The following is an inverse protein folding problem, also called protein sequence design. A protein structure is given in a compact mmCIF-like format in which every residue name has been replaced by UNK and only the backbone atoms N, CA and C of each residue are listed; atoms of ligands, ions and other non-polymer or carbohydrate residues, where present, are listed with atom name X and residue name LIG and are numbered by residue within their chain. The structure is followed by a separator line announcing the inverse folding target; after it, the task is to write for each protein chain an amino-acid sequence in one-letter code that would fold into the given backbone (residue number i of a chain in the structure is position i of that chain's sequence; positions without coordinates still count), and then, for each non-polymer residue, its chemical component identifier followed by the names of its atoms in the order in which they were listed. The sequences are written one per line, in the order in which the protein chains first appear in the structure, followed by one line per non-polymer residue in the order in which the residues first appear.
data_IF_354635490495
#
_entry.id   IF_354635490495
#
_cell.length_a   1.000
_cell.length_b   1.000
_cell.length_c   1.000
_cell.angle_alpha   90.00
_cell.angle_beta   90.00
_cell.angle_gamma   90.00
#
_symmetry.space_group_name_H-M   'P 1'
#
loop_
_entity.id
_entity.type
_entity.pdbx_description
1 polymer ?
#
# COMPACT_ATOMS: atom_id res chain seq x y z
N UNK A 1 -12.71 10.63 -2.50
CA UNK A 1 -12.08 10.37 -1.02
C UNK A 1 -13.35 10.83 -0.29
N UNK A 2 -13.82 11.96 -0.12
CA UNK A 2 -15.16 12.82 1.01
C UNK A 2 -16.37 11.63 0.75
N UNK A 3 -16.32 11.09 -0.55
CA UNK A 3 -17.73 9.91 -0.80
C UNK A 3 -17.14 8.77 0.13
N UNK A 4 -16.30 8.17 0.07
CA UNK A 4 -15.95 7.10 0.46
C UNK A 4 -16.08 7.25 2.12
N UNK A 5 -15.35 8.52 2.62
CA UNK A 5 -15.41 9.12 4.10
C UNK A 5 -16.59 8.99 4.99
N UNK A 6 -17.62 9.65 3.80
CA UNK A 6 -19.18 9.52 4.32
C UNK A 6 -19.92 8.90 3.89
N UNK A 7 -19.67 7.61 3.92
CA UNK A 7 -19.96 6.50 3.77
C UNK A 7 -21.61 6.05 2.49
N UNK A 8 -20.70 6.87 1.47
CA UNK A 8 -21.77 6.76 0.25
C UNK A 8 -21.18 6.27 -0.87
N UNK A 9 -20.16 5.14 -0.91
CA UNK A 9 -19.80 4.89 -1.90
C UNK A 9 -19.69 3.54 -1.17
N UNK A 10 -20.86 2.19 -2.34
CA UNK A 10 -20.80 1.08 -2.24
C UNK A 10 -20.14 0.39 -2.91
N UNK A 11 -19.60 -0.77 -1.78
CA UNK A 11 -18.41 -1.24 -2.07
C UNK A 11 -18.92 -2.97 -2.76
N UNK A 12 -18.35 -3.17 -3.72
CA UNK A 12 -18.67 -4.91 -4.69
C UNK A 12 -17.74 -5.76 -4.25
N UNK A 13 -17.88 -6.05 -3.17
CA UNK A 13 -16.57 -7.17 -2.19
C UNK A 13 -16.79 -8.55 -2.67
N UNK A 14 -15.61 -9.40 -3.21
CA UNK A 14 -15.76 -10.77 -3.12
C UNK A 14 -14.50 -11.40 -2.70
N UNK A 15 -14.46 -12.81 -2.92
CA UNK A 15 -13.05 -13.45 -2.43
C UNK A 15 -12.57 -13.49 -3.76
N UNK A 16 -11.30 -12.49 -3.23
CA UNK A 16 -10.18 -12.14 -4.60
C UNK A 16 -8.68 -12.92 -4.27
N UNK A 17 -8.35 -13.40 -5.57
CA UNK A 17 -6.83 -14.12 -5.08
C UNK A 17 -5.95 -12.82 -4.98
N UNK A 18 -5.08 -13.30 -3.98
CA UNK A 18 -4.22 -11.99 -3.46
C UNK A 18 -2.99 -12.04 -4.02
N UNK A 19 -2.03 -13.04 -4.66
CA UNK A 19 -1.01 -12.93 -6.16
C UNK A 19 -2.25 -12.22 -7.13
N UNK A 20 -3.23 -12.44 -8.06
CA UNK A 20 -3.84 -11.98 -9.00
C UNK A 20 -3.85 -10.72 -8.73
N UNK A 21 -4.39 -10.12 -7.51
CA UNK A 21 -4.77 -8.74 -7.55
C UNK A 21 -2.98 -7.84 -7.52
N UNK A 22 -2.41 -8.13 -6.65
CA UNK A 22 -1.01 -7.69 -6.34
C UNK A 22 -0.23 -7.74 -8.17
N UNK A 23 -0.33 -8.79 -9.12
CA UNK A 23 0.45 -8.82 -9.73
C UNK A 23 -0.80 -7.85 -10.47
N UNK A 24 -1.80 -7.25 -11.19
CA UNK A 24 -2.35 -6.84 -11.45
C UNK A 24 -2.26 -5.16 -11.26
N UNK A 25 -2.09 -4.88 -10.03
CA UNK A 25 -1.30 -3.71 -9.42
C UNK A 25 0.01 -3.16 -9.42
N UNK A 26 1.16 -4.45 -9.35
CA UNK A 26 2.49 -4.28 -10.20
C UNK A 26 2.49 -3.81 -11.69
N UNK A 27 2.34 -4.93 -12.23
CA UNK A 27 2.19 -4.28 -13.73
C UNK A 27 1.86 -2.99 -14.32
N UNK A 28 1.15 -2.27 -13.64
CA UNK A 28 1.24 -0.70 -13.86
C UNK A 28 2.26 0.02 -13.68
N UNK A 29 3.25 -0.36 -12.68
CA UNK A 29 4.13 -0.05 -12.32
C UNK A 29 5.47 -0.84 -13.11
N UNK A 30 5.55 -1.55 -13.56
CA UNK A 30 6.80 -2.54 -14.55
C UNK A 30 7.82 -1.64 -15.40
N UNK A 31 7.04 -0.95 -16.31
CA UNK A 31 7.55 -0.33 -17.31
C UNK A 31 8.37 0.69 -16.36
N UNK A 32 8.12 1.71 -15.54
CA UNK A 32 8.64 3.04 -14.68
C UNK A 32 9.92 2.09 -14.07
N UNK A 33 9.45 0.61 -13.55
CA UNK A 33 10.50 0.40 -12.23
C UNK A 33 11.61 0.55 -13.17
N UNK A 34 11.44 -0.67 -14.25
CA UNK A 34 12.38 -0.99 -15.25
C UNK A 34 13.04 0.27 -15.86
N UNK A 35 12.85 1.21 -16.43
CA UNK A 35 13.29 2.31 -16.41
C UNK A 35 14.47 3.42 -15.28
N UNK A 36 13.93 2.98 -14.31
CA UNK A 36 14.64 3.64 -12.99
C UNK A 36 15.12 2.57 -12.42
N UNK A 37 15.98 1.48 -13.02
CA UNK A 37 16.27 0.03 -12.39
C UNK A 37 16.05 -0.55 -11.06
N UNK A 38 15.04 -0.23 -10.88
CA UNK A 38 14.23 -0.30 -9.73
C UNK A 38 13.22 -2.19 -9.27
N UNK A 39 13.72 -2.99 -8.77
CA UNK A 39 13.01 -3.90 -8.67
C UNK A 39 12.14 -4.05 -7.77
N UNK A 40 10.47 -4.69 -8.31
CA UNK A 40 9.41 -5.24 -7.79
C UNK A 40 9.70 -7.16 -7.39
N UNK A 41 9.87 -6.99 -6.04
CA UNK A 41 9.43 -9.00 -5.81
C UNK A 41 7.95 -8.61 -4.77
N UNK A 42 7.26 -10.40 -5.40
CA UNK A 42 5.88 -10.62 -5.14
C UNK A 42 6.53 -11.87 -4.36
N UNK A 43 6.22 -11.88 -2.88
CA UNK A 43 6.07 -13.35 -2.31
C UNK A 43 5.20 -13.87 -1.66
N UNK A 44 4.65 -14.65 -1.58
CA UNK A 44 3.31 -14.96 -0.90
C UNK A 44 2.41 -16.23 -1.63
N UNK A 45 2.03 -16.98 -1.05
CA UNK A 45 1.48 -18.27 -0.88
C UNK A 45 0.06 -17.80 -2.04
N UNK A 46 0.08 -18.19 -3.55
CA UNK A 46 -0.89 -18.38 -4.53
C UNK A 46 -2.53 -18.66 -4.18
N UNK A 47 -2.77 -19.29 -2.60
CA UNK A 47 -4.03 -19.74 -2.11
C UNK A 47 -4.25 -18.81 -1.42
N UNK A 48 -4.02 -17.88 -0.72
CA UNK A 48 -4.02 -16.87 0.07
C UNK A 48 -5.20 -16.26 -0.99
N UNK A 49 -6.64 -15.62 -0.42
CA UNK A 49 -7.64 -14.44 -0.57
C UNK A 49 -8.35 -13.82 0.00
N UNK A 50 -8.35 -12.46 -0.11
CA UNK A 50 -9.48 -11.71 0.53
C UNK A 50 -10.65 -11.50 0.01
N UNK A 51 -11.54 -11.12 1.26
CA UNK A 51 -12.89 -10.47 0.58
C UNK A 51 -12.67 -8.93 0.47
N UNK A 52 -12.40 -8.86 -0.75
CA UNK A 52 -12.81 -6.92 -0.49
C UNK A 52 -13.55 -6.84 -2.04
N UNK A 53 -13.30 -5.44 -2.41
CA UNK A 53 -13.59 -4.65 -3.50
C UNK A 53 -12.37 -4.41 -4.29
N UNK A 54 -12.21 -5.47 -5.63
CA UNK A 54 -11.12 -5.26 -6.08
C UNK A 54 -10.79 -3.85 -6.60
N UNK A 55 -11.85 -3.28 -7.17
CA UNK A 55 -11.24 -1.97 -7.95
C UNK A 55 -10.88 -0.99 -7.02
N UNK A 56 -11.65 -0.45 -5.45
CA UNK A 56 -11.04 -0.21 -4.46
C UNK A 56 -9.28 -0.32 -3.80
N UNK A 57 -9.38 -1.55 -3.61
CA UNK A 57 -8.43 -2.02 -2.74
C UNK A 57 -6.95 -1.94 -4.03
N UNK A 58 -7.32 -2.35 -5.55
CA UNK A 58 -6.31 -1.79 -6.34
C UNK A 58 -5.76 -0.48 -5.95
N UNK A 59 -6.48 0.65 -6.25
CA UNK A 59 -6.29 2.17 -5.80
C UNK A 59 -5.38 1.79 -4.81
N UNK A 60 -5.91 1.33 -3.59
CA UNK A 60 -5.10 1.50 -2.08
C UNK A 60 -3.96 0.69 -2.16
N UNK A 61 -3.74 -0.18 -3.10
CA UNK A 61 -2.54 -0.83 -2.91
C UNK A 61 -1.52 -0.10 -4.31
N UNK A 62 -2.02 0.38 -5.64
CA UNK A 62 -1.25 1.20 -5.69
C UNK A 62 -0.91 2.20 -5.50
N UNK A 63 -1.09 3.07 -4.72
CA UNK A 63 -0.89 4.29 -4.16
C UNK A 63 0.24 4.10 -2.96
N UNK A 64 0.34 2.77 -2.49
CA UNK A 64 1.33 2.62 -1.26
C UNK A 64 2.26 1.84 -2.01
N UNK A 65 2.30 1.56 -2.96
CA UNK A 65 3.42 0.80 -4.08
C UNK A 65 3.92 1.63 -4.94
N UNK A 66 3.50 2.96 -5.32
CA UNK A 66 3.81 3.79 -5.86
C UNK A 66 4.68 4.82 -5.03
N UNK A 67 4.01 5.18 -3.65
CA UNK A 67 5.13 5.59 -2.47
C UNK A 67 6.20 4.85 -2.71
N UNK A 68 6.37 3.55 -2.14
CA UNK A 68 7.09 3.12 -2.00
C UNK A 68 8.35 2.78 -3.62
N UNK A 69 8.18 3.09 -4.75
CA UNK A 69 8.71 3.63 -5.51
C UNK A 69 9.70 4.57 -5.90
N UNK A 70 8.78 5.61 -5.56
CA UNK A 70 9.05 6.93 -5.31
C UNK A 70 10.25 7.29 -4.44
N UNK A 71 10.31 6.39 -3.41
CA UNK A 71 11.37 6.64 -2.21
C UNK A 71 12.52 5.93 -2.68
N UNK A 72 12.36 5.01 -3.19
CA UNK A 72 13.68 4.02 -3.45
C UNK A 72 14.48 4.10 -4.39
N UNK A 73 15.28 4.34 -4.24
CA UNK A 73 16.86 4.82 -5.60
C UNK A 73 16.97 3.95 -6.65
N UNK A 74 17.60 4.44 -7.37
CA UNK A 74 17.80 3.67 -8.63
C UNK A 74 18.39 2.74 -8.39
N UNK A 75 18.27 1.75 -8.45
CA UNK A 75 18.76 0.00 -8.39
C UNK A 75 18.23 -0.90 -6.75
N UNK A 76 17.33 0.24 -6.44
CA UNK A 76 17.01 -0.08 -4.99
C UNK A 76 15.57 -1.61 -5.43
N UNK A 77 14.82 -1.86 -4.19
CA UNK A 77 14.17 -2.98 -4.47
C UNK A 77 12.60 -2.64 -3.67
N UNK A 78 11.57 -2.86 -4.37
CA UNK A 78 10.38 -2.74 -3.22
C UNK A 78 9.88 -4.52 -3.41
N UNK A 79 9.71 -4.94 -2.25
CA UNK A 79 9.14 -6.30 -2.26
C UNK A 79 7.88 -6.42 -1.05
N UNK A 80 6.64 -7.12 -2.42
CA UNK A 80 5.41 -7.18 -1.54
C UNK A 80 5.07 -8.97 -1.13
N UNK A 81 4.51 -8.40 0.10
CA UNK A 81 4.51 -10.10 0.66
C UNK A 81 3.25 -9.98 1.27
N UNK A 82 2.74 -11.17 1.15
CA UNK A 82 1.57 -11.07 1.97
C UNK A 82 1.38 -12.29 2.77
N UNK A 83 1.01 -12.64 3.71
CA UNK A 83 0.54 -13.87 4.61
C UNK A 83 -0.97 -14.00 4.94
N UNK A 84 -1.20 -15.13 5.22
CA UNK A 84 -2.44 -15.55 6.37
C UNK A 84 -2.45 -15.92 7.39
N UNK A 85 -2.78 -15.19 8.71
CA UNK A 85 -2.90 -16.10 10.06
C UNK A 85 -4.21 -16.56 10.14
N UNK A 86 -4.68 -17.47 11.41
CA UNK A 86 -5.83 -17.36 11.53
C UNK A 86 -6.66 -16.34 11.61
N UNK A 87 -6.78 -14.99 12.41
CA UNK A 87 -7.09 -13.80 12.74
C UNK A 87 -7.29 -12.74 11.59
N UNK A 88 -5.70 -13.04 10.76
CA UNK A 88 -5.44 -12.07 9.87
C UNK A 88 -5.34 -12.24 9.20
N UNK A 89 -5.32 -11.41 7.78
CA UNK A 89 -4.38 -11.49 6.30
C UNK A 89 -4.06 -9.88 6.07
N UNK A 90 -2.50 -10.37 5.96
CA UNK A 90 -1.53 -8.97 5.99
C UNK A 90 -0.63 -8.65 4.87
N UNK A 91 -0.91 -7.56 4.04
CA UNK A 91 -0.18 -7.10 2.99
C UNK A 91 1.22 -6.10 3.47
N UNK A 92 2.19 -6.63 3.20
CA UNK A 92 3.18 -5.93 3.48
C UNK A 92 4.04 -5.40 1.95
N UNK A 93 4.56 -4.32 2.04
CA UNK A 93 4.84 -3.34 0.94
C UNK A 93 6.23 -2.67 1.84
N UNK A 94 7.62 -3.63 1.69
CA UNK A 94 9.07 -3.01 1.81
C UNK A 94 9.97 -2.19 0.96
N UNK A 95 10.17 -1.32 1.21
CA UNK A 95 11.63 -0.52 0.20
C UNK A 95 12.90 -0.79 1.05
N UNK A 96 13.76 -0.65 0.24
CA UNK A 96 15.37 -0.01 1.02
C UNK A 96 15.48 1.54 0.29
N UNK A 97 14.26 2.07 0.46
CA UNK A 97 14.78 3.43 -0.19
C UNK A 97 15.51 4.27 1.15
N UNK A 98 14.95 5.66 0.70
CA UNK A 98 15.25 6.52 1.71
C UNK A 98 14.75 6.34 2.88
N UNK A 99 14.01 5.91 3.43
CA UNK A 99 12.99 6.11 4.78
C UNK A 99 12.28 7.34 4.91
N UNK A 100 11.58 7.37 6.04
CA UNK A 100 10.72 8.43 6.06
C UNK A 100 11.17 9.55 7.96
N UNK A 101 11.52 10.17 7.91
CA UNK A 101 11.64 11.27 9.10
C UNK A 101 10.72 11.12 9.91
N UNK A 102 10.97 10.40 11.55
CA UNK A 102 10.43 10.65 12.40
C UNK A 102 9.35 11.33 12.97
N UNK A 103 9.73 13.12 12.21
CA UNK A 103 9.04 14.47 12.60
C UNK A 103 8.10 13.75 11.06
N UNK A 104 7.52 13.20 10.25
CA UNK A 104 6.75 13.16 9.36
C UNK A 104 5.64 11.86 9.50
N UNK A 105 6.55 11.05 10.45
CA UNK A 105 5.88 9.25 10.53
C UNK A 105 4.14 9.58 10.63
N UNK A 106 3.85 10.80 11.84
CA UNK A 106 2.54 10.68 12.47
C UNK A 106 1.90 11.31 10.99
N UNK A 107 1.97 11.61 10.11
CA UNK A 107 1.70 13.23 9.61
C UNK A 107 1.05 12.61 7.60
N UNK A 108 2.07 11.26 7.52
CA UNK A 108 2.16 10.91 6.38
C UNK A 108 0.80 10.39 5.53
N UNK A 109 -0.15 10.43 6.46
CA UNK A 109 -1.40 9.80 6.19
C UNK A 109 -2.53 11.13 6.20
N UNK A 110 -1.94 12.02 6.87
CA UNK A 110 -2.79 13.56 6.59
C UNK A 110 -3.52 13.78 5.25
N UNK A 111 -4.32 14.16 4.71
CA UNK A 111 -4.65 14.78 3.78
C UNK A 111 -3.66 16.00 3.14
N UNK A 112 -3.46 16.53 2.05
CA UNK A 112 -2.13 17.27 1.61
C UNK A 112 -0.61 17.60 2.48
N UNK A 113 -0.73 16.72 3.69
CA UNK A 113 0.65 16.10 3.91
C UNK A 113 1.67 16.31 2.85
N UNK A 114 2.97 16.87 3.11
CA UNK A 114 3.90 16.72 2.56
C UNK A 114 5.41 16.75 3.02
N UNK A 115 5.77 15.77 2.97
CA UNK A 115 7.33 16.02 3.83
C UNK A 115 7.67 17.38 3.41
N UNK A 116 8.60 18.24 4.59
CA UNK A 116 9.88 18.77 3.88
C UNK A 116 11.37 18.29 3.46
N UNK A 117 11.53 17.34 3.41
CA UNK A 117 12.68 16.55 3.03
C UNK A 117 12.37 16.03 1.62
N UNK A 118 11.08 16.03 1.59
CA UNK A 118 10.95 15.17 0.01
C UNK A 118 10.81 16.41 -1.48
N UNK A 119 11.86 15.07 -1.92
CA UNK A 119 11.84 15.96 -3.39
C UNK A 119 11.05 15.64 -4.56
N UNK A 120 10.06 14.99 -3.65
CA UNK A 120 9.13 15.13 -5.16
C UNK A 120 8.00 16.54 -5.35
N UNK A 121 8.22 17.08 -6.40
CA UNK A 121 6.99 17.87 -6.40
C UNK A 121 5.81 17.53 -7.42
N UNK A 122 5.80 16.33 -7.56
CA UNK A 122 4.27 15.92 -8.50
C UNK A 122 3.26 15.40 -7.54
N UNK A 123 3.56 15.12 -5.89
CA UNK A 123 2.33 14.74 -5.39
C UNK A 123 1.77 15.62 -4.93
N UNK A 124 0.28 15.73 -4.38
CA UNK A 124 -0.29 16.61 -4.03
C UNK A 124 -1.11 16.04 -2.29
N UNK A 125 -0.43 14.68 -1.62
CA UNK A 125 -0.35 14.53 -0.90
C UNK A 125 -1.98 13.77 -0.66
N UNK A 126 -2.59 13.32 -1.52
CA UNK A 126 -3.44 12.37 -1.44
C UNK A 126 -3.38 10.46 -1.39
N UNK A 127 -2.81 10.31 -1.98
CA UNK A 127 -1.96 8.88 -2.70
C UNK A 127 -2.80 8.25 -0.94
N UNK A 128 -1.43 8.48 0.00
CA UNK A 128 -1.42 8.01 1.16
C UNK A 128 -3.13 7.98 2.37
N UNK A 129 -3.75 9.33 2.03
CA UNK A 129 -4.73 9.09 2.93
C UNK A 129 -5.76 8.44 2.30
N UNK A 130 -5.80 8.50 1.07
CA UNK A 130 -7.04 7.78 0.32
C UNK A 130 -7.05 5.95 0.77
N UNK A 131 -5.64 5.60 0.55
CA UNK A 131 -5.12 4.13 0.94
C UNK A 131 -5.74 3.52 1.92
N UNK A 132 -5.65 4.77 3.06
CA UNK A 132 -5.62 4.57 4.57
C UNK A 132 -7.68 4.47 4.73
N UNK A 133 -8.41 5.28 3.53
CA UNK A 133 -9.52 5.47 3.99
C UNK A 133 -9.91 4.64 2.95
N UNK A 134 -9.54 3.53 1.75
CA UNK A 134 -10.12 2.52 1.50
C UNK A 134 -9.87 1.11 2.57
N UNK A 135 -8.45 1.10 3.34
CA UNK A 135 -8.00 -0.21 3.73
C UNK A 135 -9.37 0.39 5.43
N UNK A 136 -9.67 0.93 5.63
CA UNK A 136 -10.51 1.48 6.70
C UNK A 136 -11.95 1.11 6.68
N UNK A 137 -12.11 1.31 5.34
CA UNK A 137 -13.79 0.96 4.60
C UNK A 137 -14.00 -0.58 4.32
N UNK A 138 -12.33 -1.68 4.54
CA UNK A 138 -12.68 -2.56 4.48
C UNK A 138 -12.14 -3.22 5.67
N UNK A 139 -12.55 -2.81 6.85
CA UNK A 139 -12.38 -3.02 7.90
C UNK A 139 -11.08 -3.07 8.52
N UNK A 140 -9.98 -2.99 8.08
CA UNK A 140 -8.19 -2.90 8.01
C UNK A 140 -7.56 -1.91 8.60
N UNK A 141 -6.44 -2.07 9.13
CA UNK A 141 -5.78 -1.09 9.39
C UNK A 141 -4.25 -1.03 8.55
N UNK A 142 -3.91 0.15 8.19
CA UNK A 142 -2.52 0.42 8.26
C UNK A 142 -1.46 0.79 8.75
N UNK A 143 -0.52 0.28 8.84
CA UNK A 143 1.12 1.00 9.92
C UNK A 143 1.87 1.11 9.20
N UNK A 144 2.98 2.03 9.35
CA UNK A 144 4.28 2.31 8.74
C UNK A 144 5.24 1.94 10.14
N UNK A 145 6.35 1.50 9.45
CA UNK A 145 8.16 1.39 10.40
C UNK A 145 9.07 1.98 9.21
N UNK A 146 9.87 3.00 9.81
CA UNK A 146 10.82 3.46 8.97
C UNK A 146 11.93 3.86 9.38
N UNK A 147 13.08 3.38 8.81
CA UNK A 147 14.11 4.38 9.12
C UNK A 147 15.03 4.95 8.12
N UNK A 148 15.35 6.34 8.27
CA UNK A 148 16.03 7.16 7.22
C UNK A 148 17.55 6.60 7.25
N UNK A 149 17.47 6.04 5.67
CA UNK A 149 18.63 5.73 5.19
C UNK A 149 18.48 4.20 4.93
N UNK A 150 17.68 3.58 5.74
CA UNK A 150 17.10 2.13 5.62
C UNK A 150 16.04 1.66 4.74
N UNK A 151 14.84 2.90 4.47
CA UNK A 151 14.00 2.48 3.69
C UNK A 151 12.57 1.97 4.58
N UNK A 152 11.47 1.71 4.12
CA UNK A 152 10.16 1.73 4.59
C UNK A 152 9.26 0.32 5.07
N UNK A 153 8.70 0.28 5.40
CA UNK A 153 7.79 -1.29 5.70
C UNK A 153 6.29 -0.67 6.20
N UNK A 154 5.50 -0.89 5.06
CA UNK A 154 4.07 -0.90 5.16
C UNK A 154 3.01 -2.19 5.91
N UNK A 155 2.39 -1.86 6.30
CA UNK A 155 1.66 -2.98 6.73
C UNK A 155 0.37 -3.08 6.47
N UNK A 156 -0.55 -3.66 6.02
CA UNK A 156 -1.76 -3.46 5.78
C UNK A 156 -2.94 -4.90 6.45
N UNK A 157 -3.24 -4.86 7.64
CA UNK A 157 -3.69 -6.11 7.99
C UNK A 157 -5.46 -5.92 7.74
N UNK A 158 -5.87 -6.78 7.65
CA UNK A 158 -7.26 -7.36 7.26
C UNK A 158 -7.73 -8.53 8.27
N UNK A 159 -8.61 -7.93 9.62
CA UNK A 159 -9.39 -8.94 9.90
C UNK A 159 -10.82 -9.97 9.45
N UNK A 160 -9.99 -11.64 9.50
CA UNK A 160 -11.17 -12.42 9.50
C UNK A 160 -12.46 -12.10 10.23
N UNK A 161 -13.22 -12.26 9.49
CA UNK A 161 -14.78 -12.31 10.28
C UNK A 161 -14.91 -13.36 10.41
N UNK A 162 -15.42 -14.02 11.41
CA UNK A 162 -15.85 -14.93 12.05
C UNK A 162 -17.71 -14.90 11.46
N UNK A 163 -17.79 -16.23 10.51
CA UNK A 163 -19.16 -15.85 10.17
C UNK A 163 -19.48 -17.36 11.43
N UNK A 164 -20.75 -16.81 12.01
CA UNK A 164 -21.49 -17.57 12.58
C UNK A 164 -22.53 -18.74 11.78
#
# INVERSE_FOLDING_TARGET
IARLDAGTVRMEKAEENMEMLLKDVTERFETLAAQEAKEIVLSGSSEVSLYCDALWMSEALGNVVKNALEHTGRGGKVVISWERTPLLTNIIVEDNGTGIHQEDIHNIFKRFYRSRFSQDTHGIGLGLPLAKSIVEAHQGTISVTSRVGQGSRFVLSFFHLTKE
#
